data_IF_228622886668
#
_entry.id   IF_228622886668
#
_cell.length_a   1.000
_cell.length_b   1.000
_cell.length_c   1.000
_cell.angle_alpha   90.00
_cell.angle_beta   90.00
_cell.angle_gamma   90.00
#
_symmetry.space_group_name_H-M   'P 1'
#
loop_
_entity.id
_entity.type
_entity.pdbx_description
1 polymer ?
#
# COMPACT_ATOMS: atom_id res chain seq x y z
N UNK A 1 28.82 -0.04 -10.39
CA UNK A 1 27.79 1.19 -10.99
C UNK A 1 26.92 0.50 -11.76
N UNK A 2 25.65 0.00 -11.24
CA UNK A 2 25.21 -1.05 -12.00
C UNK A 2 23.91 0.07 -13.12
N UNK A 3 24.58 0.14 -14.65
CA UNK A 3 24.34 1.21 -15.76
C UNK A 3 22.38 0.65 -15.73
N UNK A 4 21.87 -0.59 -14.93
CA UNK A 4 20.11 -0.45 -15.83
C UNK A 4 19.59 0.12 -14.20
N UNK A 5 19.51 0.29 -12.99
CA UNK A 5 19.17 0.88 -11.85
C UNK A 5 18.67 2.13 -11.96
N UNK A 6 17.19 2.38 -11.75
CA UNK A 6 17.07 4.50 -12.48
C UNK A 6 18.10 5.25 -11.44
N UNK A 7 17.73 6.79 -11.33
CA UNK A 7 18.95 7.49 -10.57
C UNK A 7 17.89 8.17 -9.68
N UNK A 8 16.54 8.16 -10.01
CA UNK A 8 15.29 9.22 -9.69
C UNK A 8 13.68 8.24 -9.44
N UNK A 9 13.14 8.81 -8.60
CA UNK A 9 11.72 8.28 -8.73
C UNK A 9 11.17 8.71 -9.62
N UNK A 10 11.34 9.63 -10.47
CA UNK A 10 10.41 10.10 -11.80
C UNK A 10 11.07 8.87 -12.91
N UNK A 11 12.01 8.28 -12.83
CA UNK A 11 13.08 7.59 -13.89
C UNK A 11 12.55 5.77 -13.89
N UNK A 12 12.55 5.71 -11.86
CA UNK A 12 11.48 4.61 -11.46
C UNK A 12 10.34 4.39 -11.57
N UNK A 13 9.52 5.46 -11.94
CA UNK A 13 7.94 5.79 -12.30
C UNK A 13 8.22 5.18 -13.62
N UNK A 14 8.97 5.70 -14.78
CA UNK A 14 8.95 5.86 -15.61
C UNK A 14 9.08 4.02 -16.54
N UNK A 15 10.20 3.45 -15.39
CA UNK A 15 10.22 2.16 -15.82
C UNK A 15 9.28 1.67 -15.41
N UNK A 16 8.43 1.89 -14.33
CA UNK A 16 7.02 0.85 -13.98
C UNK A 16 5.73 1.08 -14.73
N UNK A 17 5.56 2.12 -15.25
CA UNK A 17 4.31 2.03 -16.35
C UNK A 17 4.94 1.76 -18.06
N UNK A 18 6.11 1.50 -18.07
CA UNK A 18 7.03 0.93 -19.30
C UNK A 18 6.16 -0.83 -18.92
N UNK A 19 6.86 -1.17 -17.90
CA UNK A 19 7.22 -2.48 -17.70
C UNK A 19 5.89 -3.38 -17.86
N UNK A 20 5.69 -4.41 -18.72
CA UNK A 20 4.13 -4.98 -18.80
C UNK A 20 3.65 -5.82 -17.72
N UNK A 21 2.62 -6.07 -17.11
CA UNK A 21 1.89 -6.04 -16.07
C UNK A 21 2.17 -7.96 -16.20
N UNK A 22 2.63 -8.57 -14.95
CA UNK A 22 2.66 -9.77 -14.75
C UNK A 22 1.69 -10.48 -14.85
N UNK A 23 0.11 -9.74 -14.71
CA UNK A 23 -0.82 -10.27 -15.20
C UNK A 23 -1.78 -10.17 -15.91
N UNK A 24 -2.66 -10.51 -16.47
CA UNK A 24 -3.46 -10.27 -17.85
C UNK A 24 -4.35 -9.07 -17.27
N UNK A 25 -4.59 -8.73 -18.54
CA UNK A 25 -5.95 -7.76 -17.88
C UNK A 25 -5.75 -5.90 -17.61
N UNK A 26 -5.07 -5.67 -16.70
CA UNK A 26 -4.54 -4.57 -16.55
C UNK A 26 -4.62 -3.71 -16.82
N UNK A 27 -5.11 -1.99 -17.19
CA UNK A 27 -5.17 -1.45 -17.98
C UNK A 27 -3.69 -0.61 -17.84
N UNK A 28 -3.47 -0.22 -16.64
CA UNK A 28 -2.42 0.40 -16.49
C UNK A 28 -1.16 0.21 -15.16
N UNK A 29 -0.08 0.83 -15.25
CA UNK A 29 0.20 0.67 -13.20
C UNK A 29 -0.21 2.06 -12.86
N UNK A 30 -0.30 1.66 -11.87
CA UNK A 30 -0.81 2.32 -10.38
C UNK A 30 0.53 2.75 -9.18
N UNK A 31 1.15 4.28 -9.77
CA UNK A 31 2.09 4.49 -9.32
C UNK A 31 1.91 4.90 -7.49
N UNK A 32 2.84 5.23 -6.81
CA UNK A 32 2.62 5.88 -5.37
C UNK A 32 2.60 7.34 -5.37
N UNK A 33 1.42 7.86 -4.81
CA UNK A 33 1.39 9.42 -4.52
C UNK A 33 1.73 10.22 -3.15
N UNK A 34 2.72 11.08 -3.48
CA UNK A 34 3.12 12.00 -2.12
C UNK A 34 4.20 12.84 -2.58
N UNK A 35 5.06 13.07 -1.44
CA UNK A 35 6.28 13.75 -1.38
C UNK A 35 7.49 12.85 -1.24
N UNK A 36 8.43 13.15 -1.88
CA UNK A 36 9.65 12.90 -1.75
C UNK A 36 9.95 13.34 -0.04
N UNK A 37 10.26 12.30 0.64
CA UNK A 37 10.66 13.10 2.22
C UNK A 37 9.82 12.50 3.18
N UNK A 38 8.33 12.12 2.58
CA UNK A 38 7.18 11.98 3.16
C UNK A 38 7.21 11.38 4.60
N UNK A 39 7.07 12.02 5.88
CA UNK A 39 6.66 11.21 7.41
C UNK A 39 6.59 9.63 7.12
N UNK A 40 5.83 9.60 6.47
CA UNK A 40 4.78 8.34 6.60
C UNK A 40 4.76 8.18 4.77
N UNK A 41 5.19 6.10 4.52
CA UNK A 41 4.59 5.50 3.58
C UNK A 41 3.64 4.60 4.14
N UNK A 42 2.43 4.58 3.09
CA UNK A 42 1.46 3.28 3.35
C UNK A 42 1.32 2.55 2.29
N UNK A 43 1.79 1.16 2.42
CA UNK A 43 1.60 0.05 1.51
C UNK A 43 0.47 -0.06 2.05
N UNK A 44 -0.30 -0.36 0.26
CA UNK A 44 -1.29 -1.28 0.40
C UNK A 44 -0.56 -2.97 -0.53
N UNK A 45 -1.74 -3.60 -0.69
CA UNK A 45 -1.79 -4.51 -1.90
C UNK A 45 -1.64 -4.48 -3.23
N UNK A 46 -2.40 -4.14 -3.40
CA UNK A 46 -2.26 -3.74 -5.23
C UNK A 46 -3.81 -2.86 -5.84
N UNK A 47 -3.61 -2.27 -6.71
CA UNK A 47 -4.50 -1.36 -6.93
C UNK A 47 -5.81 -1.96 -7.28
N UNK A 48 -7.26 -1.19 -6.82
CA UNK A 48 -8.72 -2.01 -7.26
C UNK A 48 -9.03 -1.64 -8.76
N UNK A 49 -10.03 -1.71 -8.80
CA UNK A 49 -11.09 -1.67 -10.34
C UNK A 49 -10.76 -0.21 -10.42
N UNK A 50 -11.20 0.87 -9.22
CA UNK A 50 -11.30 2.55 -9.80
C UNK A 50 -10.19 3.01 -10.01
N UNK A 51 -8.36 2.37 -9.10
CA UNK A 51 -7.20 2.97 -9.18
C UNK A 51 -6.52 2.63 -10.29
N UNK A 52 -7.16 1.21 -10.83
CA UNK A 52 -6.66 0.83 -12.23
C UNK A 52 -6.83 1.80 -13.22
N UNK A 53 -8.10 2.12 -13.28
CA UNK A 53 -9.02 2.81 -14.53
C UNK A 53 -8.51 4.81 -14.48
N UNK A 54 -8.06 4.98 -12.92
CA UNK A 54 -7.78 6.27 -12.98
C UNK A 54 -5.86 6.91 -12.70
N UNK A 55 -5.31 5.38 -12.79
CA UNK A 55 -4.16 5.46 -12.27
C UNK A 55 -3.66 6.17 -11.29
N UNK A 56 -4.49 6.32 -10.13
CA UNK A 56 -4.13 7.07 -8.90
C UNK A 56 -4.43 5.59 -7.74
N UNK A 57 -3.43 5.42 -6.41
CA UNK A 57 -3.73 4.62 -5.47
C UNK A 57 -4.50 5.35 -4.35
N UNK A 58 -5.20 4.28 -3.85
CA UNK A 58 -6.11 4.56 -3.05
C UNK A 58 -7.57 5.47 -3.40
N UNK A 59 -8.10 6.04 -4.50
CA UNK A 59 -9.46 6.61 -4.88
C UNK A 59 -10.63 6.02 -4.60
N UNK A 60 -10.64 4.70 -4.56
CA UNK A 60 -12.01 3.71 -4.36
C UNK A 60 -12.12 4.23 -2.73
N UNK A 61 -13.54 2.73 -2.59
CA UNK A 61 -14.20 2.86 -1.09
C UNK A 61 -13.35 2.62 -0.13
N UNK A 62 -12.14 2.12 -0.48
CA UNK A 62 -11.01 1.62 0.97
C UNK A 62 -9.64 3.09 1.21
N UNK A 63 -10.03 3.41 0.05
CA UNK A 63 -8.74 4.62 -0.24
C UNK A 63 -9.82 5.74 0.44
N UNK A 64 -10.68 6.02 0.53
CA UNK A 64 -12.09 7.01 1.06
C UNK A 64 -11.74 6.65 2.60
N UNK A 65 -11.96 5.71 3.02
CA UNK A 65 -11.83 5.19 4.26
C UNK A 65 -10.33 5.22 5.08
N UNK A 66 -9.57 5.20 4.16
CA UNK A 66 -7.92 5.64 4.50
C UNK A 66 -7.95 6.94 4.84
N UNK A 67 -8.33 7.68 3.78
CA UNK A 67 -7.97 9.03 4.02
C UNK A 67 -8.52 9.81 5.27
N UNK A 68 -10.25 9.94 5.50
CA UNK A 68 -10.94 9.88 6.90
C UNK A 68 -10.18 9.58 7.80
N UNK A 69 -9.56 8.35 7.91
CA UNK A 69 -8.98 8.06 9.40
C UNK A 69 -7.75 8.24 9.22
N UNK A 70 -6.98 9.21 8.57
CA UNK A 70 -5.62 9.69 8.32
C UNK A 70 -6.00 11.05 8.81
N UNK A 71 -7.31 11.84 8.49
CA UNK A 71 -7.58 12.99 8.95
C UNK A 71 -7.88 13.69 10.40
N UNK A 72 -8.73 12.00 10.64
CA UNK A 72 -8.72 12.03 11.94
C UNK A 72 -7.87 11.61 12.87
N UNK A 73 -6.69 10.94 13.11
CA UNK A 73 -5.56 10.66 13.50
C UNK A 73 -4.37 12.27 13.41
N UNK A 74 -4.95 13.01 12.48
CA UNK A 74 -3.93 14.21 12.33
C UNK A 74 -2.58 13.61 11.58
N UNK A 75 -2.76 12.68 10.42
CA UNK A 75 -2.00 12.90 9.58
C UNK A 75 -2.20 13.80 8.01
N UNK A 76 -1.86 14.32 8.28
CA UNK A 76 -1.94 15.08 6.89
C UNK A 76 -1.42 14.29 5.45
N UNK A 77 -2.31 14.52 4.71
CA UNK A 77 -2.14 13.93 3.43
C UNK A 77 -0.69 14.47 2.47
N UNK A 78 -0.64 16.21 3.19
CA UNK A 78 0.90 16.40 2.99
C UNK A 78 2.08 15.87 3.44
N UNK A 79 2.31 15.12 4.15
CA UNK A 79 2.98 13.92 5.04
C UNK A 79 3.02 12.79 4.62
N UNK A 80 1.86 12.72 3.89
CA UNK A 80 1.90 10.86 3.55
C UNK A 80 2.24 10.31 2.29
N UNK A 81 3.17 9.60 2.36
CA UNK A 81 3.19 9.03 0.39
C UNK A 81 2.31 7.28 0.67
N UNK A 82 1.60 7.41 -0.34
CA UNK A 82 0.61 6.18 -0.10
C UNK A 82 0.83 5.07 -1.39
N UNK A 83 1.12 4.28 -1.59
CA UNK A 83 1.81 3.37 -2.92
C UNK A 83 1.00 2.02 -2.46
N UNK A 84 1.04 0.70 -3.22
CA UNK A 84 1.12 -0.53 -2.97
C UNK A 84 2.29 -0.99 -3.44
N UNK A 85 1.89 -2.65 -2.63
CA UNK A 85 3.01 -3.53 -2.93
C UNK A 85 3.14 -4.42 -4.43
N UNK A 86 1.66 -4.22 -5.27
CA UNK A 86 1.76 -4.91 -6.49
C UNK A 86 1.65 -3.60 -7.31
N UNK A 87 1.65 -3.14 -8.60
CA UNK A 87 1.48 -1.97 -8.98
C UNK A 87 0.50 -1.87 -10.43
N UNK A 88 -0.26 -3.35 -10.86
CA UNK A 88 -1.27 -3.92 -11.63
C UNK A 88 -1.98 -4.61 -11.05
N UNK A 89 -3.47 -4.17 -11.32
CA UNK A 89 -4.56 -4.39 -10.76
C UNK A 89 -5.16 -6.16 -11.03
N UNK A 90 -4.77 -7.21 -10.32
CA UNK A 90 -5.06 -8.28 -10.27
C UNK A 90 -6.61 -8.76 -10.48
N UNK A 91 -7.37 -9.59 -11.20
CA UNK A 91 -8.72 -9.15 -10.94
C UNK A 91 -9.25 -10.94 -12.34
N UNK A 92 -10.52 -11.54 -11.89
CA UNK A 92 -11.13 -12.24 -12.36
C UNK A 92 -11.98 -11.38 -12.93
N UNK A 93 -12.37 -11.33 -14.50
CA UNK A 93 -13.47 -10.98 -15.20
C UNK A 93 -14.90 -11.93 -15.17
N UNK A 94 -15.95 -11.72 -14.73
CA UNK A 94 -16.96 -12.25 -14.46
C UNK A 94 -18.45 -11.23 -14.54
N UNK A 95 -18.73 -11.74 -16.04
CA UNK A 95 -19.42 -10.61 -16.86
C UNK A 95 -18.89 -9.29 -17.04
N UNK A 96 -19.32 -8.10 -17.00
CA UNK A 96 -18.75 -6.87 -16.81
C UNK A 96 -18.25 -6.51 -15.58
N UNK A 97 -18.13 -7.43 -14.56
CA UNK A 97 -17.13 -6.90 -13.46
C UNK A 97 -15.98 -7.23 -13.21
N UNK A 98 -15.21 -6.59 -13.13
CA UNK A 98 -13.83 -6.90 -12.17
C UNK A 98 -13.61 -7.41 -10.49
N UNK A 99 -13.47 -8.70 -10.92
CA UNK A 99 -13.62 -8.92 -9.14
C UNK A 99 -11.69 -8.99 -8.84
N UNK A 100 -11.54 -8.47 -7.70
CA UNK A 100 -10.03 -8.13 -7.17
C UNK A 100 -9.88 -9.98 -7.40
N UNK A 101 -8.85 -10.12 -7.81
CA UNK A 101 -7.83 -11.36 -6.80
C UNK A 101 -6.72 -11.33 -6.34
N UNK A 102 -6.38 -11.69 -5.42
CA UNK A 102 -5.26 -11.47 -4.34
C UNK A 102 -3.98 -12.00 -5.18
N UNK A 103 -3.54 -10.89 -5.19
CA UNK A 103 -1.65 -11.45 -5.67
C UNK A 103 -0.82 -12.59 -5.24
N UNK A 104 -0.32 -13.70 -5.90
CA UNK A 104 0.57 -14.39 -5.35
C UNK A 104 1.74 -14.19 -4.98
N UNK A 105 2.40 -15.07 -3.74
CA UNK A 105 3.19 -14.53 -3.73
C UNK A 105 4.77 -14.49 -4.37
N UNK A 106 4.89 -14.57 -5.60
CA UNK A 106 5.53 -14.67 -6.92
C UNK A 106 5.53 -13.65 -7.79
N UNK A 107 4.23 -13.23 -7.62
CA UNK A 107 3.87 -11.91 -8.12
C UNK A 107 4.36 -10.53 -7.33
N UNK A 108 3.98 -10.79 -5.83
CA UNK A 108 4.56 -9.69 -4.79
C UNK A 108 6.00 -9.79 -4.50
N UNK A 109 6.77 -11.26 -4.77
CA UNK A 109 8.14 -10.88 -5.12
C UNK A 109 8.97 -10.13 -6.41
N UNK A 110 8.23 -10.31 -7.27
CA UNK A 110 8.24 -9.72 -8.79
C UNK A 110 8.20 -8.09 -8.71
N UNK A 111 7.18 -8.05 -7.95
CA UNK A 111 6.88 -5.99 -7.58
C UNK A 111 7.88 -5.47 -6.30
N UNK A 112 8.15 -6.54 -5.57
CA UNK A 112 9.21 -6.15 -4.09
C UNK A 112 10.60 -4.96 -4.91
N UNK A 113 11.43 -5.43 -5.66
CA UNK A 113 12.26 -4.59 -5.89
C UNK A 113 11.68 -3.07 -6.14
N UNK A 114 10.41 -3.11 -7.39
CA UNK A 114 10.21 -1.87 -7.49
C UNK A 114 10.01 -0.86 -6.77
N UNK A 115 9.20 -1.32 -5.68
CA UNK A 115 8.05 -1.11 -4.15
C UNK A 115 10.11 -0.90 -3.31
N UNK A 116 10.53 -1.21 -3.08
CA UNK A 116 12.22 -0.89 -2.51
C UNK A 116 12.54 0.00 -2.82
N UNK A 117 13.18 0.35 -4.32
CA UNK A 117 13.71 1.76 -4.70
C UNK A 117 12.81 2.75 -4.73
N UNK A 118 11.41 2.29 -4.72
CA UNK A 118 10.27 3.44 -4.57
C UNK A 118 10.87 4.14 -3.09
N UNK A 119 10.72 3.44 -2.35
CA UNK A 119 10.74 4.01 -0.50
C UNK A 119 12.12 4.10 -0.36
N UNK A 120 12.74 4.20 -1.38
CA UNK A 120 14.55 4.28 -1.30
C UNK A 120 14.48 5.74 -1.74
N UNK A 121 14.05 5.92 -2.68
CA UNK A 121 14.09 6.93 -3.26
C UNK A 121 12.73 8.36 -2.50
N UNK A 122 11.64 7.88 -1.76
CA UNK A 122 11.02 8.05 -0.97
C UNK A 122 11.75 9.40 0.31
N UNK A 123 12.25 8.29 0.63
CA UNK A 123 13.12 7.92 1.97
C UNK A 123 12.03 8.91 3.18
N UNK A 124 11.06 7.64 3.29
CA UNK A 124 10.41 7.87 4.63
C UNK A 124 10.78 7.39 5.81
N UNK A 125 10.16 8.72 6.93
CA UNK A 125 11.01 7.85 8.47
C UNK A 125 10.28 6.59 8.96
N UNK A 126 8.89 6.25 8.79
CA UNK A 126 8.34 5.14 8.88
C UNK A 126 7.17 4.71 7.62
N UNK A 127 7.67 3.39 7.54
CA UNK A 127 6.66 2.75 6.73
C UNK A 127 5.81 1.73 6.98
N UNK A 128 4.32 1.96 6.96
CA UNK A 128 3.27 1.56 7.06
C UNK A 128 2.54 0.14 6.15
N UNK A 129 2.51 -0.82 6.34
CA UNK A 129 2.15 -1.83 6.04
C UNK A 129 0.66 -2.41 6.38
N UNK A 130 0.04 -1.57 5.30
CA UNK A 130 -1.36 -2.26 5.60
C UNK A 130 -1.99 -3.74 4.75
N UNK A 131 -2.21 -4.75 5.56
CA UNK A 131 -2.64 -6.35 5.52
C UNK A 131 -1.69 -6.69 5.28
N UNK A 132 -1.76 -7.80 5.10
CA UNK A 132 -0.85 -9.49 4.95
C UNK A 132 -0.35 -9.03 3.68
N UNK A 133 -0.57 -8.63 2.42
CA UNK A 133 0.44 -9.36 1.39
C UNK A 133 1.60 -7.45 1.37
N UNK A 134 1.21 -6.13 1.91
CA UNK A 134 2.19 -5.55 1.95
C UNK A 134 2.93 -6.18 2.93
N UNK A 135 2.70 -6.23 4.22
CA UNK A 135 3.77 -7.17 4.93
C UNK A 135 4.53 -8.21 4.47
N UNK A 136 3.80 -8.88 3.43
CA UNK A 136 4.85 -9.85 3.10
C UNK A 136 5.58 -9.17 2.39
N UNK A 137 5.47 -8.11 1.61
CA UNK A 137 6.16 -7.32 0.44
C UNK A 137 7.22 -6.31 1.23
N UNK A 138 7.08 -5.79 2.30
CA UNK A 138 7.99 -5.44 2.95
C UNK A 138 8.85 -6.10 3.85
N UNK A 139 8.32 -7.26 4.35
CA UNK A 139 9.44 -8.07 4.89
C UNK A 139 9.92 -8.72 4.62
N UNK A 140 9.65 -9.20 3.01
CA UNK A 140 10.27 -10.79 2.56
C UNK A 140 9.74 -11.89 2.91
N UNK A 141 8.91 -12.11 3.67
CA UNK A 141 8.38 -13.16 4.08
C UNK A 141 6.88 -13.03 4.99
N UNK A 142 6.11 -14.38 4.62
CA UNK A 142 5.16 -14.12 5.36
C UNK A 142 4.85 -13.46 6.85
N UNK A 143 3.91 -12.43 6.93
CA UNK A 143 3.97 -12.45 8.29
C UNK A 143 2.14 -12.11 8.81
N UNK A 144 2.02 -12.99 10.04
CA UNK A 144 0.63 -13.17 10.74
C UNK A 144 0.05 -11.66 11.09
N UNK A 145 -0.52 -11.08 10.14
CA UNK A 145 -1.08 -9.78 10.79
C UNK A 145 -1.45 -9.55 12.12
N UNK A 146 -2.30 -10.28 12.39
CA UNK A 146 -3.12 -10.53 13.42
C UNK A 146 -2.53 -9.80 14.59
N UNK A 147 -1.16 -11.16 14.89
CA UNK A 147 -0.37 -11.04 15.58
C UNK A 147 1.08 -10.05 15.80
N UNK A 148 1.16 -10.24 14.40
CA UNK A 148 2.18 -8.82 14.15
C UNK A 148 1.35 -7.66 13.89
N UNK A 149 0.71 -6.62 14.38
CA UNK A 149 0.19 -5.67 14.29
C UNK A 149 1.06 -5.02 15.40
N UNK A 150 1.32 -3.55 14.87
CA UNK A 150 2.34 -2.74 16.28
C UNK A 150 3.58 -2.56 15.43
N UNK A 151 4.60 -1.62 15.95
CA UNK A 151 5.58 -1.77 15.55
C UNK A 151 6.29 -2.89 15.08
N UNK A 152 7.72 -2.49 14.02
CA UNK A 152 8.47 -3.39 14.25
C UNK A 152 9.54 -2.55 12.86
N UNK A 153 10.52 -3.82 12.28
CA UNK A 153 11.35 -3.53 11.66
C UNK A 153 11.38 -3.75 10.03
N UNK A 154 11.41 -3.60 8.81
CA UNK A 154 11.40 -4.09 6.90
C UNK A 154 12.98 -3.53 7.14
N UNK A 155 14.13 -4.98 7.90
CA UNK A 155 15.07 -4.61 7.48
C UNK A 155 15.69 -3.41 8.03
N UNK A 156 16.33 -2.18 7.67
CA UNK A 156 16.83 -1.04 7.80
C UNK A 156 15.82 0.18 8.42
N UNK A 157 14.17 0.05 7.61
CA UNK A 157 13.06 1.06 7.87
C UNK A 157 12.89 0.44 9.53
N UNK A 158 12.21 1.33 9.82
CA UNK A 158 11.13 1.52 11.31
C UNK A 158 9.87 1.48 10.17
N UNK A 159 9.34 0.50 11.15
CA UNK A 159 8.02 -0.35 10.55
C UNK A 159 6.25 -0.14 11.69
N UNK A 160 5.42 0.13 10.85
CA UNK A 160 4.08 -0.50 11.61
C UNK A 160 3.79 -1.50 10.46
N UNK A 161 3.08 -2.72 10.97
CA UNK A 161 1.44 -3.20 10.55
C UNK A 161 0.42 -3.03 11.18
N UNK A 162 -0.56 -3.00 10.19
CA UNK A 162 -2.24 -2.59 10.21
C UNK A 162 -2.75 -3.54 9.54
N UNK A 163 -4.55 -3.93 9.74
CA UNK A 163 -5.39 -4.58 8.57
C UNK A 163 -5.45 -3.40 7.52
N UNK A 164 -5.35 -4.17 6.33
CA UNK A 164 -6.21 -3.49 5.15
C UNK A 164 -7.39 -2.92 5.60
N UNK A 165 -7.78 -1.19 5.48
CA UNK A 165 -8.96 -0.72 5.19
C UNK A 165 -9.93 -1.47 4.82
N UNK A 166 -9.94 -2.00 3.17
CA UNK A 166 -10.84 -2.84 2.81
C UNK A 166 -11.39 -4.20 4.09
N UNK A 167 -11.10 -4.77 4.94
CA UNK A 167 -11.46 -5.59 5.56
C UNK A 167 -12.52 -5.05 6.61
N UNK A 168 -12.55 -3.52 6.92
CA UNK A 168 -13.48 -2.31 7.80
C UNK A 168 -14.86 -2.62 6.90
N UNK A 169 -14.64 -2.64 5.69
CA UNK A 169 -16.04 -2.53 4.62
C UNK A 169 -16.82 -3.73 4.54
N UNK A 170 -15.74 -4.88 4.78
CA UNK A 170 -16.07 -6.49 4.81
C UNK A 170 -17.19 -6.66 6.16
N UNK A 171 -16.89 -6.37 6.77
CA UNK A 171 -17.66 -6.91 8.16
C UNK A 171 -19.01 -6.34 8.26
N UNK A 172 -19.86 -7.33 8.13
CA UNK A 172 -21.41 -7.08 8.16
C UNK A 172 -22.41 -5.61 8.77
N UNK A 173 -21.56 -6.26 10.22
CA UNK A 173 -22.63 -5.78 11.43
C UNK A 173 -22.06 -4.38 11.67
N UNK A 174 -22.95 -3.20 12.24
CA UNK A 174 -22.28 -2.23 12.54
C UNK A 174 -21.53 -1.58 13.41
N UNK A 175 -21.49 -2.79 14.68
CA UNK A 175 -20.80 -2.96 15.98
C UNK A 175 -19.45 -3.21 15.80
N UNK A 176 -19.01 -4.43 15.10
CA UNK A 176 -18.02 -4.45 14.57
C UNK A 176 -16.68 -4.11 13.74
N UNK A 177 -18.38 -3.25 12.38
CA UNK A 177 -17.68 -2.18 12.06
C UNK A 177 -16.55 -1.02 12.93
N UNK A 178 -17.38 -0.46 13.55
CA UNK A 178 -17.63 0.24 15.19
C UNK A 178 -16.02 0.42 15.43
N UNK A 179 -15.83 -0.74 16.21
CA UNK A 179 -14.87 -1.44 16.62
C UNK A 179 -13.52 -1.64 15.79
N UNK A 180 -13.74 -2.02 14.90
CA UNK A 180 -12.05 -2.48 13.73
C UNK A 180 -12.00 -1.17 13.32
N UNK A 181 -13.08 0.08 12.73
CA UNK A 181 -12.43 1.57 12.24
C UNK A 181 -11.78 2.25 13.67
N UNK A 182 -12.55 1.78 15.11
CA UNK A 182 -11.57 3.21 16.42
C UNK A 182 -10.33 1.80 16.65
N UNK A 183 -10.33 0.51 16.71
CA UNK A 183 -8.90 -0.21 16.36
C UNK A 183 -8.24 0.59 14.96
N UNK A 184 -8.45 0.60 13.86
CA UNK A 184 -7.40 1.35 12.93
C UNK A 184 -7.26 2.69 13.43
N UNK A 185 -7.97 3.32 13.91
CA UNK A 185 -7.71 4.69 14.10
C UNK A 185 -6.59 4.84 15.05
N UNK A 186 -7.11 3.76 16.26
CA UNK A 186 -5.51 3.79 17.16
C UNK A 186 -4.34 3.71 16.76
N UNK A 187 -4.23 2.66 15.61
CA UNK A 187 -3.02 2.13 15.12
C UNK A 187 -2.81 3.53 14.55
N UNK A 188 -3.10 4.24 13.41
CA UNK A 188 -2.84 5.52 13.07
C UNK A 188 -2.38 6.53 14.03
N UNK A 189 -3.01 6.75 14.89
CA UNK A 189 -2.72 7.79 15.85
C UNK A 189 -1.22 7.16 16.59
N UNK A 190 -1.23 5.98 16.83
CA UNK A 190 0.28 5.60 17.05
C UNK A 190 1.60 5.54 15.92
N UNK A 191 1.11 5.49 14.79
CA UNK A 191 1.47 5.57 13.54
C UNK A 191 2.21 7.19 13.42
N UNK A 192 1.36 8.12 13.28
CA UNK A 192 1.39 9.48 13.88
C UNK A 192 2.48 9.60 15.34
N UNK A 193 2.13 9.43 16.46
CA UNK A 193 3.19 9.68 17.37
C UNK A 193 4.83 9.22 17.22
N UNK A 194 4.81 8.23 16.34
CA UNK A 194 6.51 7.67 15.78
C UNK A 194 7.05 8.57 14.73
N UNK A 195 6.58 9.55 14.33
CA UNK A 195 6.72 10.23 13.37
C UNK A 195 7.25 11.81 13.67
N UNK A 196 6.34 12.11 14.40
CA UNK A 196 6.68 13.21 15.30
C UNK A 196 8.14 13.66 15.98
#
# INVERSE_FOLDING_TARGET
MDLLAPHSLEELNRLIAEAPPLVPGATQAVLGEGPIGAAIALVGEQPGDQEDLQGRPFVGPAGQLLRSAMREAGIDDAQAYVTNAVKHFKFEQRGKRRIHARPSTGEVAHYRWWLNLELDFVDPRLVVALGATAALALAGKPVPVTKARGETRFGQRRGYITVHPSMLLRIPDAEGRREAHAAFLADLKRVRQLVN
#
